data_IF_294349217436
#
_entry.id   IF_294349217436
#
_cell.length_a   1.000
_cell.length_b   1.000
_cell.length_c   1.000
_cell.angle_alpha   90.00
_cell.angle_beta   90.00
_cell.angle_gamma   90.00
#
_symmetry.space_group_name_H-M   'P 1'
#
loop_
_entity.id
_entity.type
_entity.pdbx_description
1 polymer ?
#
# COMPACT_ATOMS: atom_id res chain seq x y z
N UNK A 1 -5.88 30.31 -11.91
CA UNK A 1 -5.49 29.01 -11.73
C UNK A 1 -6.79 27.91 -11.99
N UNK A 2 -6.69 26.87 -13.27
CA UNK A 2 -7.68 25.74 -13.40
C UNK A 2 -7.30 25.01 -12.27
N UNK A 3 -7.98 24.74 -11.37
CA UNK A 3 -8.00 23.38 -9.78
C UNK A 3 -7.92 22.08 -11.40
N UNK A 4 -6.80 21.69 -10.91
CA UNK A 4 -6.40 20.18 -11.86
C UNK A 4 -7.02 19.22 -10.48
N UNK A 5 -8.08 18.13 -11.53
CA UNK A 5 -9.11 17.13 -11.32
C UNK A 5 -8.22 16.62 -10.49
N UNK A 6 -8.38 15.96 -8.95
CA UNK A 6 -8.35 15.41 -8.01
C UNK A 6 -7.87 13.26 -8.86
N UNK A 7 -6.68 13.03 -8.47
CA UNK A 7 -6.01 11.67 -9.05
C UNK A 7 -6.86 10.44 -8.53
N UNK A 8 -7.50 9.94 -9.00
CA UNK A 8 -8.08 8.66 -8.35
C UNK A 8 -7.20 7.33 -8.73
N UNK A 9 -7.03 7.18 -7.51
CA UNK A 9 -6.16 5.57 -7.70
C UNK A 9 -6.86 4.72 -7.61
N UNK A 10 -6.20 3.78 -8.52
CA UNK A 10 -7.41 2.71 -9.24
C UNK A 10 -6.15 1.27 -7.98
N UNK A 11 -7.52 0.59 -8.67
CA UNK A 11 -7.62 -0.67 -7.85
C UNK A 11 -5.94 -1.78 -8.01
N UNK A 12 -5.21 -1.46 -9.55
CA UNK A 12 -4.21 -1.85 -9.79
C UNK A 12 -2.99 -1.20 -9.03
N UNK A 13 -3.17 0.10 -8.48
CA UNK A 13 -2.38 0.81 -8.06
C UNK A 13 -2.39 0.27 -6.73
N UNK A 14 -3.16 0.51 -5.81
CA UNK A 14 -3.43 -0.09 -4.88
C UNK A 14 -2.75 -1.49 -4.70
N UNK A 15 -2.47 -2.63 -5.62
CA UNK A 15 -2.35 -3.99 -5.38
C UNK A 15 -0.77 -3.70 -5.90
N UNK A 16 0.13 -2.67 -6.97
CA UNK A 16 0.91 -2.61 -7.05
C UNK A 16 1.97 -2.08 -5.69
N UNK A 17 1.49 -1.22 -4.70
CA UNK A 17 1.57 -0.49 -4.05
C UNK A 17 2.21 -1.61 -2.81
N UNK A 18 1.12 -2.14 -2.43
CA UNK A 18 0.85 -3.02 -1.47
C UNK A 18 1.99 -4.45 -1.78
N UNK A 19 2.27 -4.86 -2.89
CA UNK A 19 3.21 -5.38 -3.48
C UNK A 19 4.58 -5.42 -3.29
N UNK A 20 4.58 -3.62 -3.49
CA UNK A 20 6.26 -2.96 -3.48
C UNK A 20 6.20 -3.04 -1.43
N UNK A 21 5.40 -2.35 -0.62
CA UNK A 21 5.63 -2.69 1.02
C UNK A 21 5.60 -3.72 1.33
N UNK A 22 5.05 -4.88 0.35
CA UNK A 22 5.72 -6.59 1.11
C UNK A 22 6.75 -6.87 0.44
N UNK A 23 7.30 -6.19 -0.08
CA UNK A 23 8.57 -6.37 -0.75
C UNK A 23 9.85 -5.94 -0.27
N UNK A 24 9.37 -5.10 0.81
CA UNK A 24 10.29 -4.19 1.53
C UNK A 24 9.99 -4.28 3.16
N UNK A 25 9.15 -5.62 3.89
CA UNK A 25 8.95 -5.68 4.63
C UNK A 25 10.16 -5.95 5.60
N UNK A 26 10.80 -5.32 7.15
CA UNK A 26 11.52 -5.10 7.49
C UNK A 26 11.58 -6.79 8.76
N UNK A 27 10.61 -7.13 8.98
CA UNK A 27 9.55 -8.32 9.30
C UNK A 27 8.45 -8.70 8.73
N UNK A 28 7.81 -10.15 8.97
CA UNK A 28 6.93 -10.47 8.17
C UNK A 28 5.20 -9.53 9.11
N UNK A 29 5.58 -8.69 10.13
CA UNK A 29 5.05 -7.74 11.32
C UNK A 29 5.05 -6.49 10.93
N UNK A 30 6.36 -6.21 10.10
CA UNK A 30 6.55 -4.84 10.58
C UNK A 30 7.06 -4.12 9.17
N UNK A 31 6.72 -2.56 8.67
CA UNK A 31 7.16 -2.16 7.72
C UNK A 31 7.58 -0.56 8.16
N UNK A 32 8.68 -0.21 8.00
CA UNK A 32 8.69 1.46 7.88
C UNK A 32 9.90 2.00 7.04
N UNK A 33 9.00 2.99 5.83
CA UNK A 33 10.08 3.21 4.97
C UNK A 33 9.15 3.91 3.77
N UNK A 34 9.65 3.83 2.84
CA UNK A 34 8.57 4.10 1.60
C UNK A 34 8.89 3.54 -0.32
N UNK A 35 7.46 2.78 -0.05
CA UNK A 35 7.37 2.31 -1.20
C UNK A 35 6.74 3.06 -1.89
N UNK A 36 7.37 3.40 -3.26
CA UNK A 36 7.17 3.99 -4.56
C UNK A 36 6.75 3.30 -6.17
N UNK A 37 5.80 3.35 -6.51
CA UNK A 37 5.18 3.19 -7.67
C UNK A 37 5.14 4.26 -8.84
N UNK A 38 4.89 3.61 -10.63
CA UNK A 38 4.96 4.54 -11.46
C UNK A 38 3.59 4.28 -11.35
N UNK A 39 2.72 4.69 -11.87
CA UNK A 39 1.33 4.47 -12.69
C UNK A 39 1.60 3.85 -14.22
N UNK A 40 0.11 2.80 -14.17
CA UNK A 40 0.37 2.24 -15.15
C UNK A 40 0.67 3.42 -16.99
N UNK A 41 0.26 4.78 -16.67
CA UNK A 41 0.24 5.38 -17.49
C UNK A 41 1.70 5.99 -18.01
N UNK A 42 2.64 5.72 -16.34
CA UNK A 42 4.02 6.65 -16.85
C UNK A 42 4.01 8.14 -15.96
N UNK A 43 2.69 8.54 -15.66
CA UNK A 43 2.60 10.38 -15.22
C UNK A 43 2.80 10.25 -14.04
N UNK A 44 2.20 10.12 -13.50
CA UNK A 44 2.26 9.89 -12.00
C UNK A 44 3.13 8.78 -11.10
N UNK A 45 3.61 9.52 -10.40
CA UNK A 45 4.72 8.75 -9.51
C UNK A 45 3.89 8.58 -7.84
N UNK A 46 3.21 7.53 -7.30
CA UNK A 46 2.78 7.21 -6.49
C UNK A 46 3.93 6.60 -5.09
N UNK A 47 4.04 7.43 -4.16
CA UNK A 47 4.83 7.68 -2.71
C UNK A 47 4.05 7.04 -1.63
N UNK A 48 4.13 6.45 -1.01
CA UNK A 48 3.63 5.77 0.46
C UNK A 48 5.22 5.61 1.37
N UNK A 49 5.03 6.77 2.74
CA UNK A 49 5.59 6.86 3.32
C UNK A 49 5.11 6.67 4.92
N UNK A 50 5.74 5.24 5.39
CA UNK A 50 4.45 4.81 6.39
C UNK A 50 5.62 3.66 7.21
N UNK A 51 4.95 4.17 8.71
CA UNK A 51 5.39 3.04 9.57
C UNK A 51 4.33 1.80 10.33
N UNK A 52 3.98 0.60 9.61
CA UNK A 52 2.72 -0.45 9.56
C UNK A 52 3.26 -1.61 10.38
N UNK A 53 2.54 -1.52 11.93
CA UNK A 53 2.26 -3.23 12.12
C UNK A 53 1.53 -4.11 11.40
N UNK A 54 1.75 -4.94 11.15
CA UNK A 54 1.30 -6.16 10.88
C UNK A 54 0.83 -7.32 10.91
N UNK A 55 -0.61 -7.56 11.51
CA UNK A 55 -0.70 -9.02 11.91
C UNK A 55 -1.03 -9.79 10.94
N UNK A 56 -0.57 -10.98 11.18
CA UNK A 56 -0.87 -12.11 10.28
C UNK A 56 -1.94 -13.55 11.19
N UNK A 57 -2.81 -13.41 10.44
CA UNK A 57 -3.20 -14.87 11.22
C UNK A 57 -2.49 -16.43 10.99
N UNK A 58 -2.03 -16.88 12.27
CA UNK A 58 -1.65 -17.90 12.39
C UNK A 58 -2.30 -19.14 12.10
N UNK A 59 -1.75 -20.14 11.38
CA UNK A 59 -3.32 -21.38 11.28
C UNK A 59 -3.56 -21.75 12.97
N UNK A 60 -4.99 -22.26 12.83
CA UNK A 60 -5.08 -22.38 14.14
C UNK A 60 -4.87 -24.08 14.62
N UNK A 61 -5.09 -24.84 13.16
CA UNK A 61 -4.77 -25.95 13.40
C UNK A 61 -3.48 -26.25 12.03
N UNK A 62 -2.86 -27.11 12.56
CA UNK A 62 -1.98 -27.74 11.59
C UNK A 62 -2.41 -28.39 10.65
N UNK A 63 -2.89 -27.54 9.56
CA UNK A 63 -3.11 -28.36 8.17
C UNK A 63 -2.21 -27.94 7.27
N UNK A 64 -1.37 -28.92 6.61
CA UNK A 64 -0.38 -28.92 5.81
C UNK A 64 -0.46 -27.85 4.95
N UNK A 65 -1.71 -27.56 4.48
CA UNK A 65 -2.32 -27.15 3.42
C UNK A 65 -2.51 -25.38 3.77
N UNK A 66 -2.80 -25.39 4.93
CA UNK A 66 -2.99 -23.77 5.31
C UNK A 66 -1.70 -23.24 5.49
N UNK A 67 -1.55 -22.58 4.32
CA UNK A 67 0.17 -21.82 4.39
C UNK A 67 -0.58 -20.25 5.53
N UNK A 68 -0.86 -20.56 6.36
CA UNK A 68 -1.43 -19.63 7.40
C UNK A 68 -0.34 -18.49 7.63
N UNK A 69 -0.08 -17.32 6.69
CA UNK A 69 0.97 -16.81 6.77
C UNK A 69 0.10 -15.25 6.12
N UNK A 70 -1.39 -15.26 6.42
CA UNK A 70 -2.25 -14.27 5.34
C UNK A 70 -2.10 -13.36 6.52
N UNK A 71 -2.10 -11.97 5.87
CA UNK A 71 -2.41 -10.80 6.66
C UNK A 71 -3.67 -10.40 6.77
N UNK A 72 -3.79 -10.36 8.22
CA UNK A 72 -5.49 -10.03 8.75
C UNK A 72 -5.73 -8.48 8.90
N UNK A 73 -4.81 -8.22 9.77
CA UNK A 73 -5.00 -6.76 9.79
C UNK A 73 -3.85 -5.69 9.65
N UNK A 74 -4.04 -4.04 9.30
CA UNK A 74 -2.53 -3.57 9.34
C UNK A 74 -3.27 -2.22 10.40
N UNK A 75 -1.93 -1.72 11.21
CA UNK A 75 -2.33 -0.82 11.28
C UNK A 75 -1.14 0.30 11.06
N UNK A 76 -1.57 1.48 10.94
CA UNK A 76 -0.40 2.42 10.76
C UNK A 76 -0.45 3.25 11.74
N UNK A 77 1.02 3.44 12.05
CA UNK A 77 1.52 4.13 13.46
C UNK A 77 1.29 5.72 12.70
N UNK A 78 2.02 5.58 11.43
CA UNK A 78 2.21 7.26 11.38
C UNK A 78 1.95 6.87 9.60
N UNK A 79 1.57 7.22 8.30
CA UNK A 79 1.76 7.10 6.85
C UNK A 79 1.58 8.81 6.33
N UNK A 80 2.22 8.98 5.52
CA UNK A 80 2.14 9.71 4.30
C UNK A 80 1.84 9.50 3.13
N UNK A 81 1.16 10.10 2.30
CA UNK A 81 0.87 9.96 0.71
C UNK A 81 0.77 11.05 -0.29
N UNK A 82 2.15 10.76 -1.36
CA UNK A 82 2.15 11.69 -2.48
C UNK A 82 2.19 11.57 -3.83
N UNK A 83 1.28 11.80 -4.33
CA UNK A 83 0.89 11.50 -5.66
C UNK A 83 1.65 13.15 -6.48
N UNK A 84 2.54 12.91 -7.63
CA UNK A 84 3.33 13.61 -8.04
C UNK A 84 3.36 13.43 -9.58
N UNK A 85 3.28 14.48 -10.32
CA UNK A 85 3.85 14.74 -11.57
C UNK A 85 4.51 15.07 -11.98
N UNK A 86 4.92 15.81 -13.51
CA UNK A 86 5.89 16.28 -14.01
C UNK A 86 5.62 17.93 -13.55
N UNK A 87 4.37 18.24 -13.39
CA UNK A 87 4.18 19.85 -12.66
C UNK A 87 4.37 19.68 -11.35
N UNK A 88 4.65 19.10 -10.42
CA UNK A 88 4.55 19.04 -8.81
C UNK A 88 3.40 17.90 -8.37
N UNK A 89 3.13 18.15 -7.39
CA UNK A 89 1.92 17.85 -6.26
C UNK A 89 0.99 17.28 -6.73
N UNK A 90 -0.05 16.40 -6.55
CA UNK A 90 -1.22 16.79 -6.92
C UNK A 90 -2.58 15.65 -6.32
N UNK A 91 -3.22 16.72 -5.99
CA UNK A 91 -4.48 16.27 -5.30
C UNK A 91 -4.62 14.82 -5.35
N UNK A 92 -4.88 13.81 -4.27
CA UNK A 92 -5.24 12.51 -4.82
C UNK A 92 -6.73 12.10 -3.76
N UNK A 93 -6.86 10.64 -3.97
CA UNK A 93 -7.77 10.52 -2.95
C UNK A 93 -7.59 9.19 -2.57
N UNK A 94 -6.20 9.00 -2.03
CA UNK A 94 -5.93 7.51 -1.53
C UNK A 94 -6.73 7.49 0.05
N UNK A 95 -6.74 6.33 -0.09
CA UNK A 95 -7.56 5.44 1.33
C UNK A 95 -6.70 4.25 1.81
N UNK A 96 -6.76 4.31 3.06
CA UNK A 96 -5.63 3.44 3.72
C UNK A 96 -6.41 2.14 4.07
N UNK A 97 -7.79 1.98 4.08
CA UNK A 97 -8.69 1.45 4.10
C UNK A 97 -8.53 0.36 2.78
N UNK A 98 -8.66 1.06 0.97
CA UNK A 98 -8.20 0.28 0.74
C UNK A 98 -6.93 -0.17 0.14
N UNK A 99 -6.35 0.54 0.59
CA UNK A 99 -4.85 -0.06 0.52
C UNK A 99 -4.52 -1.40 1.74
N UNK A 100 -5.12 -1.39 2.59
CA UNK A 100 -5.02 -2.43 3.68
C UNK A 100 -5.72 -3.84 2.84
N UNK A 101 -6.76 -3.15 2.44
CA UNK A 101 -7.95 -4.27 1.49
C UNK A 101 -6.56 -5.31 0.39
N UNK A 102 -5.94 -4.20 -0.08
CA UNK A 102 -5.30 -4.85 -1.32
C UNK A 102 -3.88 -5.55 -0.88
N UNK A 103 -3.32 -5.30 0.57
CA UNK A 103 -2.02 -5.98 1.05
C UNK A 103 -3.01 -7.06 1.80
N UNK A 104 -4.44 -7.86 2.07
CA UNK A 104 -4.91 -8.65 2.53
C UNK A 104 -4.55 -9.64 1.72
N UNK A 105 -4.88 -9.32 0.05
CA UNK A 105 -5.16 -10.10 -1.05
C UNK A 105 -4.02 -10.34 -1.94
N UNK A 106 -2.44 -10.13 -1.20
CA UNK A 106 -1.26 -10.60 -1.36
C UNK A 106 -0.73 -12.18 -0.85
#
# INVERSE_FOLDING_TARGET
MKKRAIYKISSEEYAALAKEVCAKLISPSYFSGTATITSPTGEETLRLTASLIIYRRKPSHFDPQDEGDTIEHIVAVWWDFICEDDEGLREDDFDFERFEEAMREI
#
